data_IF_861788853611
#
_entry.id   IF_861788853611
#
_cell.length_a   1.000
_cell.length_b   1.000
_cell.length_c   1.000
_cell.angle_alpha   90.00
_cell.angle_beta   90.00
_cell.angle_gamma   90.00
#
_symmetry.space_group_name_H-M   'P 1'
#
loop_
_entity.id
_entity.type
_entity.pdbx_description
1 polymer ?
#
# COMPACT_ATOMS: atom_id res chain seq x y z
N UNK A 1 -7.20 -7.68 -7.02
CA UNK A 1 -6.45 -8.94 -6.47
C UNK A 1 -4.95 -8.85 -6.36
N UNK A 2 -4.32 -9.33 -5.47
CA UNK A 2 -2.83 -9.11 -5.59
C UNK A 2 -2.49 -9.47 -6.32
N UNK A 3 -1.36 -8.74 -7.25
CA UNK A 3 -0.69 -9.03 -8.49
C UNK A 3 0.67 -7.92 -8.37
N UNK A 4 1.45 -8.20 -7.14
CA UNK A 4 2.24 -7.22 -7.41
C UNK A 4 3.65 -7.45 -8.12
N UNK A 5 4.29 -8.48 -8.29
CA UNK A 5 5.04 -9.22 -9.40
C UNK A 5 4.47 -9.99 -10.68
N UNK A 6 2.87 -9.50 -11.18
CA UNK A 6 2.58 -9.99 -12.52
C UNK A 6 1.13 -11.51 -11.39
N UNK A 7 0.56 -11.95 -12.52
CA UNK A 7 -0.10 -12.90 -12.36
C UNK A 7 0.60 -14.53 -11.50
N UNK A 8 1.56 -13.91 -11.91
CA UNK A 8 2.29 -15.55 -10.63
C UNK A 8 2.48 -15.36 -9.69
N UNK A 9 2.47 -14.30 -9.06
CA UNK A 9 1.78 -13.96 -7.42
C UNK A 9 0.97 -14.89 -7.14
N UNK A 10 -0.28 -15.18 -8.21
CA UNK A 10 -1.68 -15.83 -7.49
C UNK A 10 -2.10 -17.28 -8.78
N UNK A 11 -0.83 -17.08 -9.46
CA UNK A 11 -0.81 -18.27 -10.61
C UNK A 11 0.31 -18.58 -11.65
N UNK A 12 1.31 -19.35 -9.92
CA UNK A 12 2.61 -19.72 -10.80
C UNK A 12 3.30 -20.36 -11.58
N UNK A 13 2.19 -21.47 -11.74
CA UNK A 13 2.41 -22.17 -12.84
C UNK A 13 2.02 -22.26 -14.24
N UNK A 14 1.10 -21.13 -14.27
CA UNK A 14 0.53 -20.81 -15.73
C UNK A 14 0.87 -19.21 -15.93
N UNK A 15 1.71 -18.90 -15.45
CA UNK A 15 1.73 -17.16 -15.63
C UNK A 15 2.93 -16.71 -15.39
N UNK A 16 3.75 -16.15 -15.65
CA UNK A 16 4.99 -15.39 -15.25
C UNK A 16 5.02 -14.37 -13.77
N UNK A 17 6.51 -14.43 -13.24
CA UNK A 17 6.34 -13.56 -12.55
C UNK A 17 7.20 -12.96 -12.64
N UNK A 18 7.41 -11.83 -12.27
CA UNK A 18 8.29 -9.87 -12.51
C UNK A 18 9.02 -10.34 -11.45
N UNK A 19 10.31 -9.73 -11.21
CA UNK A 19 11.06 -9.57 -10.16
C UNK A 19 10.71 -8.71 -9.37
N UNK A 20 10.63 -9.40 -8.03
CA UNK A 20 10.09 -8.18 -6.69
C UNK A 20 10.84 -7.27 -6.76
N UNK A 21 9.92 -6.20 -6.16
CA UNK A 21 10.15 -4.89 -6.52
C UNK A 21 11.68 -4.19 -5.82
N UNK A 22 12.18 -4.82 -4.68
CA UNK A 22 13.12 -4.36 -4.25
C UNK A 22 14.65 -4.21 -5.68
N UNK A 23 14.46 -5.42 -6.17
CA UNK A 23 15.27 -5.50 -7.06
C UNK A 23 14.56 -4.68 -8.36
N UNK A 24 13.83 -4.51 -8.55
CA UNK A 24 13.08 -3.28 -9.35
C UNK A 24 13.52 -2.25 -8.63
N UNK A 25 13.96 -1.56 -8.08
CA UNK A 25 14.18 -0.70 -7.05
C UNK A 25 15.63 -0.12 -6.94
N UNK A 26 16.10 -0.87 -7.49
CA UNK A 26 18.09 -0.75 -7.97
C UNK A 26 17.68 -0.05 -10.00
N UNK A 27 16.71 -0.81 -10.28
CA UNK A 27 16.61 0.21 -11.79
C UNK A 27 16.67 1.79 -11.94
N UNK A 28 17.69 2.17 -12.93
CA UNK A 28 18.28 3.39 -12.87
C UNK A 28 16.96 4.00 -14.40
N UNK A 29 16.75 3.36 -15.39
CA UNK A 29 15.49 3.62 -16.22
C UNK A 29 14.05 3.62 -15.64
N UNK A 30 13.44 4.40 -15.48
CA UNK A 30 12.00 4.62 -14.56
C UNK A 30 11.13 3.89 -15.72
N UNK A 31 11.59 4.21 -17.02
CA UNK A 31 10.45 3.44 -18.40
C UNK A 31 10.41 2.24 -18.11
N UNK A 32 11.11 1.64 -17.71
CA UNK A 32 10.44 -0.39 -17.38
C UNK A 32 10.25 -0.57 -16.24
N UNK A 33 9.77 0.19 -15.48
CA UNK A 33 8.38 0.00 -14.00
C UNK A 33 7.46 0.48 -15.12
N UNK A 34 7.22 1.47 -15.55
CA UNK A 34 5.76 1.40 -16.52
C UNK A 34 5.59 0.30 -17.28
N UNK A 35 6.58 0.13 -18.12
CA UNK A 35 6.52 -0.95 -19.32
C UNK A 35 6.43 -2.07 -18.74
N UNK A 36 6.73 -2.73 -17.53
CA UNK A 36 6.12 -3.35 -16.72
C UNK A 36 4.93 -3.73 -15.96
N UNK A 37 4.46 -2.19 -15.49
CA UNK A 37 2.89 -2.42 -15.58
C UNK A 37 1.72 -2.38 -16.42
N UNK A 38 2.37 -1.66 -17.70
CA UNK A 38 1.64 -2.24 -19.08
C UNK A 38 1.74 -4.04 -19.17
N UNK A 39 2.27 -4.43 -19.06
CA UNK A 39 2.59 -6.05 -19.20
C UNK A 39 2.27 -6.59 -18.25
N UNK A 40 1.50 -6.03 -16.81
CA UNK A 40 0.75 -6.50 -16.03
C UNK A 40 -0.42 -6.37 -16.24
N UNK A 41 -0.84 -5.41 -16.81
CA UNK A 41 -2.26 -4.89 -17.11
C UNK A 41 -2.93 -5.62 -17.66
N UNK A 42 -1.67 -6.03 -18.91
CA UNK A 42 -2.42 -7.03 -20.14
C UNK A 42 -2.68 -8.05 -19.98
N UNK A 43 -1.96 -9.01 -19.12
CA UNK A 43 -2.10 -10.39 -18.56
C UNK A 43 -3.44 -10.01 -17.59
N UNK A 44 -3.97 -9.52 -16.32
CA UNK A 44 -4.40 -9.37 -15.82
C UNK A 44 -5.77 -9.28 -16.84
N UNK A 45 -5.68 -7.76 -17.37
CA UNK A 45 -7.20 -8.08 -18.77
C UNK A 45 -7.63 -9.47 -19.42
N UNK A 46 -6.52 -10.28 -19.92
CA UNK A 46 -6.93 -11.44 -20.38
C UNK A 46 -7.72 -12.27 -19.32
N UNK A 47 -7.43 -12.41 -18.11
CA UNK A 47 -8.26 -13.11 -17.13
C UNK A 47 -9.34 -12.57 -16.20
N UNK A 48 -9.83 -11.46 -16.53
CA UNK A 48 -10.81 -10.37 -16.74
C UNK A 48 -10.73 -9.78 -15.09
N UNK A 49 -9.85 -9.86 -14.49
CA UNK A 49 -8.99 -8.88 -13.71
C UNK A 49 -8.97 -7.35 -14.08
N UNK A 50 -9.84 -6.54 -13.46
CA UNK A 50 -9.80 -4.58 -13.56
C UNK A 50 -9.11 -4.05 -12.10
N UNK A 51 -8.98 -4.42 -11.05
CA UNK A 51 -8.31 -4.04 -9.79
C UNK A 51 -6.92 -4.94 -9.39
N UNK A 52 -6.11 -4.05 -9.76
CA UNK A 52 -4.77 -4.75 -8.73
C UNK A 52 -4.35 -3.76 -8.01
N UNK A 53 -4.57 -4.66 -6.38
CA UNK A 53 -3.67 -3.95 -5.24
C UNK A 53 -2.14 -4.30 -5.63
N UNK A 54 -1.92 -2.95 -6.01
CA UNK A 54 -0.54 -2.68 -6.31
C UNK A 54 0.04 -1.68 -7.31
N UNK A 55 0.56 -0.93 -6.96
CA UNK A 55 2.29 -0.99 -6.09
C UNK A 55 1.82 -0.69 -4.47
N UNK A 56 3.14 -1.62 -3.63
CA UNK A 56 3.35 -1.30 -2.51
C UNK A 56 4.22 -0.39 -2.76
N UNK A 57 3.79 0.95 -1.60
CA UNK A 57 4.35 2.08 -1.84
C UNK A 57 5.20 2.35 -0.17
N UNK A 58 5.26 1.41 0.18
CA UNK A 58 6.04 1.43 1.91
C UNK A 58 7.54 1.42 1.52
N UNK A 59 7.80 2.48 2.38
CA UNK A 59 9.30 2.49 2.40
C UNK A 59 9.86 1.98 3.11
N UNK A 60 11.17 0.89 2.74
CA UNK A 60 11.75 -0.61 3.65
C UNK A 60 12.88 0.51 4.38
N UNK A 61 12.99 1.04 5.01
CA UNK A 61 13.33 1.90 6.33
C UNK A 61 14.00 0.65 7.08
N UNK A 62 13.55 0.16 7.64
CA UNK A 62 13.68 -1.36 8.27
C UNK A 62 13.66 -2.41 7.75
N UNK A 63 15.08 -2.84 8.11
CA UNK A 63 15.53 -4.29 7.77
C UNK A 63 15.40 -5.41 8.04
N UNK A 64 14.60 -5.16 9.43
CA UNK A 64 13.69 -6.33 10.21
C UNK A 64 12.39 -6.48 9.82
N UNK A 65 11.67 -5.96 8.94
CA UNK A 65 10.40 -5.78 8.55
C UNK A 65 10.20 -6.53 7.43
N UNK A 66 9.41 -8.10 8.86
CA UNK A 66 9.12 -9.37 8.24
C UNK A 66 8.18 -9.27 6.78
N UNK A 67 7.45 -8.55 6.55
CA UNK A 67 5.43 -8.33 5.89
C UNK A 67 6.32 -7.19 4.21
N UNK A 68 7.03 -6.07 4.70
CA UNK A 68 7.26 -5.55 3.50
C UNK A 68 8.61 -5.73 2.86
N UNK A 69 10.05 -5.82 3.53
CA UNK A 69 11.05 -6.29 2.69
C UNK A 69 10.90 -6.07 0.71
N UNK A 70 11.20 -7.14 0.53
CA UNK A 70 11.05 -7.41 -0.54
C UNK A 70 10.09 -6.40 -1.54
N UNK A 71 8.94 -6.18 -0.99
CA UNK A 71 8.00 -5.84 -2.05
C UNK A 71 7.90 -4.71 -1.91
N UNK A 72 8.67 -3.60 -1.31
CA UNK A 72 9.14 -2.34 -1.66
C UNK A 72 9.85 -2.48 -2.49
N UNK A 73 10.37 -1.16 -2.90
CA UNK A 73 11.27 -0.71 -4.47
C UNK A 73 12.10 0.18 -3.59
N UNK A 74 12.49 -0.23 -2.47
CA UNK A 74 13.66 0.31 -1.41
C UNK A 74 13.67 1.26 -0.01
N UNK A 75 14.31 1.70 0.29
CA UNK A 75 14.50 2.54 1.62
C UNK A 75 14.45 4.19 1.08
N UNK A 76 14.66 4.69 -0.12
CA UNK A 76 14.69 6.22 -0.83
C UNK A 76 12.99 6.38 -0.68
N UNK A 77 12.63 7.26 0.02
CA UNK A 77 11.07 7.49 -0.45
C UNK A 77 10.94 8.24 -1.86
N UNK A 78 12.03 9.35 -2.18
CA UNK A 78 11.79 9.81 -3.81
C UNK A 78 11.86 8.59 -4.79
N UNK A 79 12.48 7.52 -4.74
CA UNK A 79 12.49 6.08 -5.26
C UNK A 79 11.53 5.56 -5.70
N UNK A 80 10.87 5.34 -3.94
CA UNK A 80 9.41 4.73 -4.08
C UNK A 80 8.73 5.30 -4.89
N UNK A 81 8.70 6.30 -4.24
CA UNK A 81 7.36 7.53 -5.02
C UNK A 81 7.46 7.43 -6.49
N UNK A 82 8.58 7.36 -7.30
CA UNK A 82 8.77 7.69 -8.37
C UNK A 82 8.41 5.96 -8.96
N UNK A 83 9.09 4.87 -8.57
CA UNK A 83 8.70 3.72 -9.52
C UNK A 83 7.21 3.55 -8.88
N UNK A 84 6.57 3.72 -7.98
CA UNK A 84 5.14 3.36 -7.39
C UNK A 84 4.33 3.65 -8.55
N UNK A 85 4.71 5.39 -8.59
CA UNK A 85 3.85 6.65 -10.16
C UNK A 85 3.87 5.51 -11.19
N UNK A 86 5.15 5.14 -11.79
CA UNK A 86 5.79 4.34 -13.06
C UNK A 86 5.01 3.41 -12.74
N UNK A 87 4.64 2.26 -11.88
CA UNK A 87 3.82 0.99 -12.17
C UNK A 87 2.58 1.13 -12.06
N UNK A 88 1.91 2.52 -11.22
CA UNK A 88 0.06 2.62 -11.15
C UNK A 88 0.29 3.07 -12.62
N UNK A 89 0.81 3.72 -13.28
CA UNK A 89 0.59 4.28 -14.46
C UNK A 89 0.31 3.63 -15.30
N UNK A 90 1.28 2.50 -15.61
CA UNK A 90 1.31 1.06 -16.34
C UNK A 90 0.41 0.47 -16.30
N UNK A 91 -0.36 0.40 -15.16
CA UNK A 91 -1.46 -0.25 -14.94
C UNK A 91 -3.18 0.89 -15.46
N UNK A 92 -3.00 1.54 -15.11
CA UNK A 92 -4.39 2.08 -15.17
C UNK A 92 -4.32 2.92 -16.70
N UNK A 93 -3.21 3.02 -17.36
CA UNK A 93 -3.42 4.01 -18.65
C UNK A 93 -3.63 2.75 -19.67
N UNK A 94 -4.04 1.11 -19.29
CA UNK A 94 -4.12 0.08 -19.50
C UNK A 94 -5.50 -0.59 -19.21
N UNK A 95 -5.90 0.21 -18.18
CA UNK A 95 -7.40 -0.36 -17.87
C UNK A 95 -7.66 -1.20 -16.87
N UNK A 96 -6.62 -0.68 -15.66
CA UNK A 96 -6.72 -1.79 -14.48
C UNK A 96 -6.45 -0.81 -13.53
N UNK A 97 -7.51 -0.76 -12.81
CA UNK A 97 -6.64 0.49 -11.29
C UNK A 97 -6.22 0.01 -10.22
N UNK A 98 -5.14 1.04 -10.40
CA UNK A 98 -4.04 0.75 -9.54
C UNK A 98 -4.38 0.98 -7.87
N UNK A 99 -3.72 0.49 -6.55
CA UNK A 99 -4.23 0.92 -5.39
C UNK A 99 -2.92 1.06 -4.93
N UNK A 100 -2.31 2.00 -4.43
CA UNK A 100 -1.03 2.20 -3.44
C UNK A 100 -1.41 1.70 -2.34
N UNK A 101 -0.66 0.74 -1.30
CA UNK A 101 -0.57 0.44 -0.08
C UNK A 101 1.03 0.26 0.89
N UNK A 102 0.82 0.32 1.82
CA UNK A 102 -0.35 0.33 2.93
C UNK A 102 -0.36 1.55 3.70
N UNK A 103 -1.17 2.65 3.49
CA UNK A 103 -1.45 4.00 4.24
C UNK A 103 -1.48 4.09 5.45
N UNK A 104 -0.72 3.97 6.44
CA UNK A 104 -0.09 5.31 5.83
C UNK A 104 1.50 5.17 5.79
N UNK A 105 2.03 3.59 5.67
CA UNK A 105 3.17 3.45 5.58
C UNK A 105 3.09 2.68 6.37
N UNK A 106 3.62 0.74 6.09
CA UNK A 106 3.77 0.07 6.67
C UNK A 106 6.10 -0.59 6.74
N UNK A 107 6.48 0.28 6.73
CA UNK A 107 7.74 -0.04 5.98
C UNK A 107 8.95 -0.24 7.12
N UNK A 108 8.06 0.71 8.11
CA UNK A 108 8.74 0.93 10.05
C UNK A 108 8.47 -0.33 10.92
N UNK A 109 7.54 -1.17 10.42
CA UNK A 109 7.13 -2.46 11.74
C UNK A 109 7.97 -3.29 12.18
N UNK A 110 8.78 -3.76 12.86
CA UNK A 110 8.98 -5.22 13.61
C UNK A 110 8.29 -6.52 14.00
N UNK A 111 6.84 -6.08 14.00
CA UNK A 111 5.83 -7.38 13.87
C UNK A 111 4.23 -7.37 12.67
N UNK A 112 3.99 -8.32 12.75
CA UNK A 112 3.44 -8.70 11.29
C UNK A 112 2.14 -9.08 11.68
N UNK A 113 1.40 -7.64 10.98
CA UNK A 113 -0.18 -7.17 11.04
C UNK A 113 -0.91 -8.65 11.06
N UNK A 114 -0.41 -9.93 10.44
CA UNK A 114 -1.46 -10.99 10.52
C UNK A 114 -1.33 -11.45 11.88
N UNK A 115 -0.61 -11.50 12.67
CA UNK A 115 -0.44 -11.83 14.02
C UNK A 115 -0.77 -11.01 15.17
N UNK A 116 -0.31 -9.97 15.36
CA UNK A 116 -1.06 -8.50 16.24
C UNK A 116 -0.50 -7.80 15.58
N UNK A 117 -1.15 -6.09 16.09
CA UNK A 117 -1.54 -4.61 15.39
C UNK A 117 -0.10 -4.03 15.80
N UNK A 118 1.04 -3.95 14.50
CA UNK A 118 1.83 -3.59 14.59
C UNK A 118 2.24 -1.73 15.04
N UNK A 119 2.55 -1.32 16.00
CA UNK A 119 3.07 -0.13 16.71
C UNK A 119 3.58 1.00 15.67
N UNK A 120 3.90 1.62 15.04
CA UNK A 120 4.52 3.19 14.80
C UNK A 120 4.65 3.96 15.58
N UNK A 121 6.03 4.41 16.47
CA UNK A 121 5.61 5.27 17.52
C UNK A 121 6.95 6.24 17.14
N UNK A 122 6.64 6.76 15.97
CA UNK A 122 7.02 8.18 15.33
C UNK A 122 6.40 9.41 15.68
N UNK A 123 7.46 10.46 16.15
CA UNK A 123 6.20 11.72 15.46
C UNK A 123 5.38 12.36 14.12
N UNK A 124 4.94 12.53 14.10
CA UNK A 124 4.09 13.32 12.45
C UNK A 124 5.29 13.91 11.57
N UNK A 125 6.35 14.47 12.02
CA UNK A 125 7.17 14.96 11.06
C UNK A 125 7.89 13.98 10.60
N UNK A 126 8.30 13.06 11.60
CA UNK A 126 8.76 11.80 10.71
C UNK A 126 8.01 11.41 9.21
N UNK A 127 6.87 10.93 9.83
CA UNK A 127 5.79 10.13 9.38
C UNK A 127 5.68 11.07 7.82
N UNK A 128 5.44 12.57 7.67
CA UNK A 128 5.09 12.96 6.57
C UNK A 128 6.57 13.41 5.68
N UNK A 129 7.85 13.23 5.93
CA UNK A 129 8.72 13.00 5.60
C UNK A 129 9.32 11.75 4.65
N UNK A 130 8.36 10.83 5.35
CA UNK A 130 9.53 9.13 5.27
C UNK A 130 8.02 8.62 4.58
N UNK A 131 6.77 7.86 5.61
CA UNK A 131 6.29 7.32 5.70
C UNK A 131 5.07 7.66 4.48
N UNK A 132 4.82 8.86 4.46
CA UNK A 132 3.46 9.51 4.17
C UNK A 132 3.97 10.20 2.29
N UNK A 133 5.40 10.04 2.29
CA UNK A 133 6.02 10.96 1.32
C UNK A 133 6.03 10.24 -0.04
N UNK A 134 5.64 8.71 -0.05
CA UNK A 134 5.26 8.29 -1.99
C UNK A 134 3.97 8.30 -2.03
N UNK A 135 2.77 8.50 -0.18
CA UNK A 135 1.60 8.44 -0.87
C UNK A 135 0.87 9.97 -1.36
N UNK A 136 1.36 11.04 -0.42
CA UNK A 136 1.32 12.51 -1.41
C UNK A 136 2.00 12.25 -2.35
N UNK A 137 2.83 11.84 -3.30
CA UNK A 137 2.61 11.53 -4.38
C UNK A 137 1.62 10.98 -5.43
N UNK A 138 1.25 9.94 -4.60
CA UNK A 138 0.49 9.53 -5.47
C UNK A 138 -0.98 10.27 -5.41
N UNK A 139 -1.21 10.56 -4.65
CA UNK A 139 -2.23 11.08 -4.46
C UNK A 139 -2.70 11.98 -5.67
N UNK A 140 -1.62 13.34 -5.33
CA UNK A 140 -1.21 14.37 -6.58
C UNK A 140 -0.94 13.83 -8.19
N UNK A 141 -0.69 13.00 -7.94
CA UNK A 141 -0.19 12.15 -9.42
C UNK A 141 -1.67 11.16 -10.20
N UNK A 142 -2.61 10.85 -9.12
CA UNK A 142 -3.82 10.40 -9.76
C UNK A 142 -4.15 9.08 -9.54
N UNK A 143 -2.82 8.49 -8.82
CA UNK A 143 -3.57 7.44 -8.16
C UNK A 143 -4.68 6.77 -8.10
N UNK A 144 -5.78 5.84 -8.62
CA UNK A 144 -6.97 5.77 -8.77
C UNK A 144 -7.98 4.85 -7.23
N UNK A 145 -7.00 4.09 -6.39
CA UNK A 145 -7.44 3.79 -4.75
C UNK A 145 -6.09 4.06 -4.17
N UNK A 146 -6.26 3.79 -2.87
CA UNK A 146 -5.41 3.97 -1.58
C UNK A 146 -5.91 2.55 -0.73
N UNK A 147 -5.24 1.85 -0.30
CA UNK A 147 -5.33 0.56 0.63
C UNK A 147 -4.98 1.15 2.37
N UNK A 148 -5.98 1.18 3.17
CA UNK A 148 -5.32 1.88 4.56
C UNK A 148 -4.74 0.35 5.18
N UNK A 149 -3.55 0.44 5.89
CA UNK A 149 -3.31 -0.63 6.52
C UNK A 149 -3.63 -0.73 7.97
N UNK A 150 -3.40 -1.95 8.76
CA UNK A 150 -3.81 -1.68 9.98
C UNK A 150 -2.76 -1.46 11.19
N UNK A 151 -2.49 -0.60 11.44
CA UNK A 151 -1.49 -0.34 12.23
C UNK A 151 -2.15 0.95 13.15
N UNK A 152 -1.69 0.83 14.28
CA UNK A 152 -1.29 1.63 15.23
C UNK A 152 -0.30 2.46 15.22
N UNK A 153 -1.04 4.10 15.28
CA UNK A 153 0.13 5.27 14.61
C UNK A 153 -0.12 6.13 15.62
N UNK A 154 0.10 6.03 17.35
CA UNK A 154 -0.09 7.31 18.18
C UNK A 154 -0.19 8.64 17.70
N UNK A 155 0.74 9.04 16.45
CA UNK A 155 0.78 10.15 16.42
C UNK A 155 -0.38 10.64 14.95
N UNK A 156 -1.52 9.79 14.76
CA UNK A 156 -2.70 10.26 14.31
C UNK A 156 -3.56 9.78 14.94
N UNK A 157 -3.72 9.10 15.52
CA UNK A 157 -4.56 8.55 16.72
C UNK A 157 -4.21 8.02 18.16
N UNK A 158 -4.17 8.80 18.90
CA UNK A 158 -3.82 8.59 20.06
C UNK A 158 -4.70 7.52 21.05
N UNK A 159 -5.93 7.09 19.88
CA UNK A 159 -6.67 6.06 21.10
C UNK A 159 -6.19 4.41 21.28
N UNK A 160 -6.12 3.66 22.48
CA UNK A 160 -5.31 2.92 22.15
C UNK A 160 -6.00 1.72 21.26
N UNK A 161 -4.73 1.06 20.65
CA UNK A 161 -5.52 -0.31 19.61
C UNK A 161 -6.37 0.26 19.02
N UNK A 162 -6.17 1.39 18.01
CA UNK A 162 -7.16 1.81 17.30
C UNK A 162 -6.14 1.63 16.11
N UNK A 163 -6.63 0.50 15.10
CA UNK A 163 -5.86 0.48 13.37
C UNK A 163 -5.95 1.94 12.89
N UNK A 164 -5.37 2.37 11.92
CA UNK A 164 -5.26 3.09 11.24
C UNK A 164 -6.51 3.17 10.07
N UNK A 165 -6.99 1.61 9.44
CA UNK A 165 -8.51 1.47 8.90
C UNK A 165 -9.34 2.50 9.53
N UNK A 166 -9.63 1.86 10.79
CA UNK A 166 -11.00 2.40 11.66
C UNK A 166 -10.49 4.07 12.13
N UNK A 167 -9.18 4.57 11.87
CA UNK A 167 -8.97 6.23 12.26
C UNK A 167 -9.77 7.00 11.36
N UNK A 168 -10.98 7.66 11.96
CA UNK A 168 -11.03 9.08 11.07
C UNK A 168 -10.01 10.49 11.05
N UNK A 169 -9.18 9.92 11.54
CA UNK A 169 -8.22 11.14 11.44
C UNK A 169 -7.13 10.70 10.73
N UNK A 170 -7.01 9.45 10.32
CA UNK A 170 -5.89 8.73 9.22
C UNK A 170 -7.00 8.65 8.11
N UNK A 171 -7.92 7.99 7.93
CA UNK A 171 -9.03 8.05 6.45
C UNK A 171 -9.72 9.17 5.89
N UNK A 172 -10.30 9.97 7.06
CA UNK A 172 -10.95 11.36 6.41
C UNK A 172 -10.02 12.35 6.93
N UNK A 173 -9.53 12.72 7.74
CA UNK A 173 -8.62 14.15 7.99
C UNK A 173 -7.27 14.02 7.31
N UNK A 174 -6.75 12.77 7.15
CA UNK A 174 -5.32 13.18 6.78
C UNK A 174 -5.65 12.27 5.51
N UNK A 175 -5.93 11.33 5.53
CA UNK A 175 -5.84 10.91 3.51
C UNK A 175 -7.14 11.98 2.35
N UNK A 176 -8.20 11.57 3.03
CA UNK A 176 -8.80 12.49 2.16
C UNK A 176 -9.37 14.04 2.37
N UNK A 177 -8.99 14.49 3.20
CA UNK A 177 -9.26 15.78 3.35
C UNK A 177 -7.75 16.64 2.83
N UNK A 178 -6.37 16.05 3.91
CA UNK A 178 -5.39 16.47 4.07
C UNK A 178 -4.37 16.41 2.98
N UNK A 179 -4.38 15.19 2.16
CA UNK A 179 -3.81 14.99 1.09
C UNK A 179 -4.08 14.89 -0.03
N UNK A 180 -5.82 15.29 -0.28
CA UNK A 180 -6.99 15.97 -1.14
C UNK A 180 -6.81 14.21 -2.00
N UNK A 181 -6.83 13.40 -0.96
CA UNK A 181 -7.36 11.88 -1.96
C UNK A 181 -8.49 11.76 -2.35
N UNK A 182 -9.32 12.38 -3.47
CA UNK A 182 -10.44 11.87 -4.03
C UNK A 182 -11.16 10.37 -4.64
N UNK A 183 -9.63 9.57 -4.93
CA UNK A 183 -9.60 8.05 -5.36
C UNK A 183 -10.58 7.50 -4.39
N UNK A 184 -10.95 5.87 -4.64
CA UNK A 184 -11.11 4.84 -3.65
C UNK A 184 -10.63 4.46 -2.75
N UNK A 185 -10.86 4.45 -1.50
CA UNK A 185 -9.85 4.32 -0.20
C UNK A 185 -10.73 2.79 0.42
N UNK A 186 -9.67 2.17 0.26
CA UNK A 186 -10.52 0.42 0.59
C UNK A 186 -9.32 -0.04 1.82
N UNK A 187 -10.02 -1.10 2.66
CA UNK A 187 -9.15 -1.40 3.69
C UNK A 187 -8.07 -2.31 3.40
N UNK A 188 -7.25 -2.98 4.09
CA UNK A 188 -6.68 -4.34 3.81
C UNK A 188 -7.41 -5.09 4.58
N UNK A 189 -7.33 -6.57 4.78
CA UNK A 189 -8.51 -7.29 4.93
C UNK A 189 -8.89 -7.37 6.27
N UNK A 190 -9.90 -7.56 6.57
CA UNK A 190 -10.59 -7.32 7.67
C UNK A 190 -10.79 -8.36 8.54
N UNK A 191 -10.40 -9.42 7.99
CA UNK A 191 -10.64 -10.45 8.77
C UNK A 191 -9.11 -10.74 9.72
N UNK A 192 -8.01 -9.68 9.34
CA UNK A 192 -6.44 -9.85 9.80
C UNK A 192 -6.57 -9.74 11.80
N UNK A 193 -5.69 -10.72 12.03
CA UNK A 193 -5.77 -10.62 13.94
C UNK A 193 -5.31 -9.11 14.27
N UNK A 194 -4.77 -8.14 13.75
CA UNK A 194 -4.16 -7.16 14.08
C UNK A 194 -5.93 -6.13 14.16
N UNK A 195 -6.75 -6.21 13.92
CA UNK A 195 -7.58 -6.10 14.29
C UNK A 195 -8.97 -6.49 14.74
N UNK A 196 -9.58 -7.74 15.06
CA UNK A 196 -10.47 -8.70 14.96
C UNK A 196 -10.21 -9.11 16.67
N UNK A 197 -8.92 -8.84 17.20
CA UNK A 197 -8.78 -9.23 18.31
C UNK A 197 -9.37 -8.49 19.22
N UNK A 198 -9.60 -7.09 19.10
CA UNK A 198 -10.02 -6.02 19.70
C UNK A 198 -11.43 -5.61 19.60
N UNK A 199 -12.13 -6.10 18.44
CA UNK A 199 -13.16 -5.56 18.21
C UNK A 199 -14.35 -7.02 17.52
N UNK A 200 -15.53 -6.46 18.43
CA UNK A 200 -16.74 -8.04 18.03
C UNK A 200 -16.97 -8.00 16.66
N UNK A 201 -17.41 -8.85 16.30
CA UNK A 201 -17.54 -9.34 14.43
C UNK A 201 -18.52 -8.36 14.52
N UNK A 202 -18.60 -8.04 12.94
CA UNK A 202 -19.31 -6.57 12.60
C UNK A 202 -19.39 -5.36 12.70
N UNK A 203 -18.48 -5.19 13.79
CA UNK A 203 -18.38 -3.90 14.26
C UNK A 203 -17.34 -3.42 13.40
N UNK A 204 -16.10 -3.99 13.09
CA UNK A 204 -14.95 -3.24 12.22
C UNK A 204 -15.43 -3.12 11.25
N UNK A 205 -16.47 -3.73 10.00
CA UNK A 205 -17.35 -3.68 8.76
C UNK A 205 -17.88 -2.36 9.46
N UNK A 206 -18.84 -1.93 10.01
CA UNK A 206 -19.32 -1.07 10.24
C UNK A 206 -18.49 0.32 10.70
N UNK A 207 -17.50 -0.09 11.59
CA UNK A 207 -16.51 1.07 11.69
C UNK A 207 -15.72 1.71 10.21
N UNK A 208 -15.71 0.56 9.58
CA UNK A 208 -14.41 0.57 8.11
C UNK A 208 -15.30 2.31 7.08
N UNK A 209 -17.04 1.97 7.35
CA UNK A 209 -17.28 2.74 6.38
C UNK A 209 -17.69 4.53 6.86
N UNK A 210 -16.66 5.13 7.81
CA UNK A 210 -16.43 6.46 8.50
C UNK A 210 -16.48 7.51 6.97
#
# INVERSE_FOLDING_TARGET
IDAEWGLGMRMKESTISFPQQLMLGAIQDNRLIYNMGKEIARELRAVGVHFNFAPVADVNNNPANPVINTRSFGEDPMNVAVKSYRYAKGLQDHGVLACAKHFPGHGDTDVDSHYDLPVINHDFNRLDSLELYPFRVLAEYGIGSMMVAHLNVPALDARENRPTTLSYNTVTKLLREGLGFEGLIVTDALDMKGVTKHFDSGEVEAEALL
#
